data_IF_728268028114
#
_entry.id   IF_728268028114
#
_cell.length_a   1.000
_cell.length_b   1.000
_cell.length_c   1.000
_cell.angle_alpha   90.00
_cell.angle_beta   90.00
_cell.angle_gamma   90.00
#
_symmetry.space_group_name_H-M   'P 1'
#
loop_
_entity.id
_entity.type
_entity.pdbx_description
1 polymer ?
#
# COMPACT_ATOMS: atom_id res chain seq x y z
N UNK A 1 -6.13 7.56 10.09
CA UNK A 1 -7.02 8.43 9.23
C UNK A 1 -7.27 7.94 7.97
N UNK A 2 -8.59 7.84 7.32
CA UNK A 2 -8.75 6.90 5.81
C UNK A 2 -8.74 7.40 4.87
N UNK A 3 -8.64 7.27 3.99
CA UNK A 3 -8.14 7.15 2.63
C UNK A 3 -8.95 6.74 1.82
N UNK A 4 -9.93 7.44 0.99
CA UNK A 4 -10.90 6.66 0.03
C UNK A 4 -10.22 5.49 -1.02
N UNK A 5 -10.89 4.97 -1.85
CA UNK A 5 -10.31 3.91 -2.76
C UNK A 5 -11.15 4.34 -4.05
N UNK A 6 -10.20 4.01 -4.87
CA UNK A 6 -11.19 3.69 -6.49
C UNK A 6 -11.89 2.89 -6.72
N UNK A 7 -12.73 2.89 -7.03
CA UNK A 7 -14.29 1.43 -7.07
C UNK A 7 -13.75 1.18 -8.11
N UNK A 8 -13.31 1.03 -9.17
CA UNK A 8 -12.67 -0.08 -10.30
C UNK A 8 -10.98 -0.55 -9.66
N UNK A 9 -10.18 -0.41 -9.20
CA UNK A 9 -9.23 -1.38 -8.51
C UNK A 9 -9.14 -1.22 -7.14
N UNK A 10 -9.75 -1.11 -6.19
CA UNK A 10 -10.14 -1.15 -4.88
C UNK A 10 -8.94 -0.46 -4.36
N UNK A 11 -7.99 0.26 -5.24
CA UNK A 11 -6.82 0.65 -4.29
C UNK A 11 -7.17 2.31 -3.70
N UNK A 12 -5.92 2.47 -3.34
CA UNK A 12 -6.02 3.96 -2.47
C UNK A 12 -5.95 4.85 -3.61
N UNK A 13 -7.17 5.92 -3.34
CA UNK A 13 -7.27 6.99 -4.59
C UNK A 13 -6.01 8.37 -4.09
N UNK A 14 -5.62 8.25 -5.44
CA UNK A 14 -4.18 9.83 -5.46
C UNK A 14 -4.99 10.82 -4.85
N UNK A 15 -6.02 11.17 -5.23
CA UNK A 15 -6.47 12.65 -4.83
C UNK A 15 -7.07 12.40 -3.21
N UNK A 16 -7.66 11.53 -2.82
CA UNK A 16 -8.16 11.28 -1.38
C UNK A 16 -7.01 11.76 -0.68
N UNK A 17 -5.41 10.84 -0.81
CA UNK A 17 -4.72 11.07 -0.77
C UNK A 17 -3.78 12.51 -0.24
N UNK A 18 -3.79 12.66 -1.55
CA UNK A 18 -3.66 13.97 -1.65
C UNK A 18 -4.23 15.61 -0.68
N UNK A 19 -5.60 15.19 -0.58
CA UNK A 19 -6.29 16.11 0.19
C UNK A 19 -6.00 16.08 1.76
N UNK A 20 -6.19 14.76 2.56
CA UNK A 20 -6.21 14.21 3.37
C UNK A 20 -4.47 14.50 4.14
N UNK A 21 -3.53 14.08 3.54
CA UNK A 21 -1.97 14.58 3.62
C UNK A 21 -1.92 15.52 4.27
N UNK A 22 -1.18 15.62 5.36
CA UNK A 22 -0.80 16.42 6.48
C UNK A 22 0.18 15.82 7.41
N UNK A 23 1.46 17.18 8.37
CA UNK A 23 2.54 16.86 8.78
C UNK A 23 2.23 15.90 10.27
N UNK A 24 1.57 15.35 10.60
CA UNK A 24 1.13 14.49 11.51
C UNK A 24 0.94 13.00 10.84
N UNK A 25 0.71 12.48 9.51
CA UNK A 25 0.59 10.98 8.85
C UNK A 25 2.62 10.83 9.37
N UNK A 26 2.50 9.73 10.11
CA UNK A 26 3.53 8.80 9.64
C UNK A 26 3.83 8.07 9.10
N UNK A 27 3.22 7.23 8.60
CA UNK A 27 2.95 5.95 7.15
C UNK A 27 1.72 6.02 7.06
N UNK A 28 1.63 5.05 6.12
CA UNK A 28 0.89 4.32 4.85
C UNK A 28 0.58 2.85 5.11
N UNK A 29 -0.11 2.17 5.33
CA UNK A 29 -0.54 0.78 5.12
C UNK A 29 -1.60 0.84 3.72
N UNK A 30 -0.41 -0.23 2.46
CA UNK A 30 -0.46 -0.75 1.55
C UNK A 30 -1.41 -1.91 1.24
N UNK A 31 -3.10 -1.91 1.13
CA UNK A 31 -3.87 -3.24 1.87
C UNK A 31 -3.89 -3.82 0.02
N UNK A 32 -3.63 -4.94 0.07
CA UNK A 32 -3.42 -6.04 -0.96
C UNK A 32 -5.11 -6.50 -1.16
N UNK A 33 -6.00 -5.99 -1.36
CA UNK A 33 -7.60 -6.52 -1.76
C UNK A 33 -7.54 -7.28 -2.70
N UNK A 34 -8.49 -8.77 -2.36
CA UNK A 34 -8.64 -10.01 -3.04
C UNK A 34 -7.43 -10.41 -4.11
N UNK A 35 -6.28 -9.95 -3.92
CA UNK A 35 -5.22 -10.60 -4.68
C UNK A 35 -4.96 -9.69 -5.89
N UNK A 36 -5.43 -8.54 -5.56
CA UNK A 36 -4.69 -7.08 -6.57
C UNK A 36 -3.76 -6.45 -5.45
N UNK A 37 -2.44 -6.19 -6.17
CA UNK A 37 -1.15 -5.54 -5.31
C UNK A 37 -2.39 -3.96 -5.43
N UNK A 38 -1.40 -3.00 -4.65
CA UNK A 38 -1.90 -1.31 -4.97
C UNK A 38 -0.78 -1.14 -5.71
N UNK A 39 -0.54 0.21 -6.15
CA UNK A 39 0.67 0.64 -6.77
C UNK A 39 2.18 0.85 -5.78
N UNK A 40 2.46 -0.06 -5.98
CA UNK A 40 3.45 -0.49 -4.21
C UNK A 40 4.90 0.55 -5.16
N UNK A 41 5.05 1.00 -6.70
CA UNK A 41 6.02 2.01 -6.92
C UNK A 41 5.47 3.02 -6.40
N UNK A 42 4.46 3.55 -6.62
CA UNK A 42 3.85 5.33 -6.53
C UNK A 42 4.28 5.32 -5.53
N UNK A 43 3.32 4.53 -4.02
CA UNK A 43 3.64 4.27 -2.48
C UNK A 43 4.39 4.48 -2.15
N UNK A 44 5.40 3.83 -2.62
CA UNK A 44 7.03 3.50 -2.31
C UNK A 44 7.75 5.40 -2.44
N UNK A 45 7.49 5.37 -3.39
CA UNK A 45 7.99 6.88 -3.94
C UNK A 45 7.65 7.81 -2.87
N UNK A 46 5.85 7.74 -3.26
CA UNK A 46 5.37 8.95 -1.77
C UNK A 46 5.76 8.86 -0.17
N UNK A 47 5.89 7.79 -0.04
CA UNK A 47 6.72 7.36 1.04
C UNK A 47 8.04 8.14 1.66
N UNK A 48 8.85 7.89 0.64
CA UNK A 48 9.80 8.23 0.33
C UNK A 48 10.55 9.53 0.20
N UNK A 49 9.40 10.41 -0.38
CA UNK A 49 9.44 12.05 -0.85
C UNK A 49 8.70 12.37 0.50
N UNK A 50 7.94 11.93 1.29
CA UNK A 50 7.59 12.42 2.52
C UNK A 50 7.98 11.99 4.02
N UNK A 51 9.62 11.09 3.50
CA UNK A 51 9.59 10.30 4.93
C UNK A 51 8.70 9.63 5.99
N UNK A 52 7.83 8.90 5.48
CA UNK A 52 6.62 7.99 5.41
C UNK A 52 7.30 6.75 5.86
N UNK A 53 6.60 5.87 6.78
CA UNK A 53 6.78 4.41 6.90
C UNK A 53 5.77 3.89 6.10
N UNK A 54 6.26 2.99 4.78
CA UNK A 54 5.43 1.96 4.43
C UNK A 54 5.26 0.55 4.54
N UNK A 55 3.53 0.22 5.29
CA UNK A 55 3.22 -1.02 5.72
C UNK A 55 2.05 -1.66 4.87
N UNK A 56 3.01 -2.68 3.90
CA UNK A 56 2.36 -3.59 3.31
C UNK A 56 1.37 -4.76 4.04
N UNK A 57 0.19 -4.52 3.84
CA UNK A 57 -0.74 -5.86 4.39
C UNK A 57 -1.22 -6.62 2.93
N UNK A 58 -0.35 -7.91 2.78
CA UNK A 58 -0.98 -8.49 1.80
C UNK A 58 -1.29 -9.86 2.48
N UNK A 59 -2.31 -10.08 3.43
CA UNK A 59 -2.69 -10.87 4.07
C UNK A 59 -3.90 -11.66 3.25
N UNK A 60 -4.56 -10.75 1.85
CA UNK A 60 -4.89 -11.75 1.10
C UNK A 60 -4.34 -11.94 -0.75
N UNK A 61 -2.90 -11.55 -0.28
CA UNK A 61 -2.47 -11.79 -1.57
C UNK A 61 -1.03 -12.96 -0.95
N UNK A 62 -0.93 -13.75 -2.07
CA UNK A 62 0.07 -14.50 -2.06
C UNK A 62 0.56 -15.19 -3.49
N UNK A 63 1.93 -14.83 -3.59
CA UNK A 63 2.78 -15.33 -4.92
C UNK A 63 2.81 -14.36 -5.70
N UNK A 64 2.24 -13.33 -5.43
CA UNK A 64 2.49 -12.43 -7.01
C UNK A 64 3.36 -11.50 -6.88
N UNK A 65 3.66 -10.58 -7.84
CA UNK A 65 5.01 -9.95 -8.39
C UNK A 65 4.85 -8.84 -8.98
N UNK A 66 5.65 -8.00 -8.50
CA UNK A 66 5.27 -6.53 -9.54
C UNK A 66 7.15 -6.35 -10.17
N UNK A 67 7.18 -6.77 -11.53
CA UNK A 67 8.55 -6.57 -12.17
C UNK A 67 9.28 -7.88 -11.14
N UNK A 68 10.61 -7.76 -10.98
CA UNK A 68 11.39 -8.61 -10.23
C UNK A 68 11.40 -9.03 -8.55
N UNK A 69 10.15 -7.84 -8.29
CA UNK A 69 10.42 -8.14 -7.04
C UNK A 69 8.71 -8.97 -6.31
N UNK A 70 8.93 -9.29 -5.50
CA UNK A 70 7.63 -9.82 -4.49
C UNK A 70 6.52 -8.86 -3.92
N UNK A 71 5.62 -9.57 -3.62
CA UNK A 71 4.60 -8.82 -2.68
C UNK A 71 5.09 -9.08 -1.30
N UNK A 72 5.20 -7.81 -0.50
CA UNK A 72 5.67 -7.99 0.47
C UNK A 72 7.28 -7.47 0.46
N UNK A 73 8.43 -7.35 -0.06
CA UNK A 73 9.41 -6.61 -0.31
C UNK A 73 9.39 -5.44 -0.42
N UNK A 74 8.28 -4.22 -0.17
CA UNK A 74 8.50 -2.92 -0.77
C UNK A 74 8.19 -2.13 0.05
N UNK A 75 7.49 -2.80 1.48
CA UNK A 75 7.17 -2.24 2.61
C UNK A 75 8.12 -2.05 3.94
N UNK A 76 8.64 -1.00 4.66
CA UNK A 76 9.32 -1.10 5.67
C UNK A 76 9.25 -2.58 6.89
N UNK A 77 7.86 -2.51 6.52
CA UNK A 77 7.03 -3.82 7.37
C UNK A 77 6.28 -4.51 6.44
N UNK A 78 6.07 -5.99 6.54
CA UNK A 78 5.15 -6.37 5.45
C UNK A 78 4.80 -7.69 6.54
N UNK A 79 3.03 -7.59 6.39
CA UNK A 79 2.85 -8.55 6.69
C UNK A 79 1.26 -9.52 5.96
N UNK A 80 1.19 -11.05 6.56
CA UNK A 80 0.80 -12.09 5.96
C UNK A 80 -0.05 -12.74 6.84
N UNK A 81 -1.69 -13.21 6.12
CA UNK A 81 -1.96 -14.04 6.97
C UNK A 81 -2.05 -15.50 6.07
N UNK A 82 -2.16 -16.68 7.04
CA UNK A 82 -2.20 -17.87 6.68
C UNK A 82 -3.55 -18.80 7.23
N UNK A 83 -4.34 -17.57 7.28
CA UNK A 83 -5.85 -18.11 7.92
C UNK A 83 -6.22 -18.75 6.78
N UNK A 84 -7.24 -19.94 6.75
CA UNK A 84 -7.66 -20.84 5.80
C UNK A 84 -9.66 -20.02 6.01
#
# INVERSE_FOLDING_TARGET
MFIDIDPNTLSLKKESMNRKFNNNVKGIIAIHHFGQPEDLEALRDFANENCLFLIEDFAQSFGDKIGARMIGDFGDISIKSFGS
#
